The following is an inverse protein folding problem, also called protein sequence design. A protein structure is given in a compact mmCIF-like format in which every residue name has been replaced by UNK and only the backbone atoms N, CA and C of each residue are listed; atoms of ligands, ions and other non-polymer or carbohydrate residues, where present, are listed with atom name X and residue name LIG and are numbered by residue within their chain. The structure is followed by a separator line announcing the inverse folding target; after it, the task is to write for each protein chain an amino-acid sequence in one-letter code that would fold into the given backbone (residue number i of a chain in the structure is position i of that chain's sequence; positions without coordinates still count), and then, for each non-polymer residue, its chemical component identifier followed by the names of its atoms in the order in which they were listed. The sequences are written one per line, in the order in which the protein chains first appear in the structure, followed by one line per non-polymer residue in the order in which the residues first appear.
data_IF_202778807090
#
_entry.id   IF_202778807090
#
_cell.length_a   1.000
_cell.length_b   1.000
_cell.length_c   1.000
_cell.angle_alpha   90.00
_cell.angle_beta   90.00
_cell.angle_gamma   90.00
#
_symmetry.space_group_name_H-M   'P 1'
#
loop_
_entity.id
_entity.type
_entity.pdbx_description
1 polymer ?
#
# COMPACT_ATOMS: atom_id res chain seq x y z
N UNK A 1 -7.66 -20.04 5.20
CA UNK A 1 -8.43 -19.56 3.89
C UNK A 1 -7.71 -19.17 2.75
N UNK A 2 -8.06 -19.76 1.51
CA UNK A 2 -7.51 -19.22 0.29
C UNK A 2 -8.09 -17.68 -0.21
N UNK A 3 -7.51 -16.81 -0.73
CA UNK A 3 -8.27 -15.45 -1.70
C UNK A 3 -9.29 -15.59 -2.50
N UNK A 4 -9.88 -14.93 -2.33
CA UNK A 4 -11.54 -15.03 -3.47
C UNK A 4 -10.64 -14.62 -4.86
N UNK A 5 -11.49 -14.79 -5.85
CA UNK A 5 -10.88 -14.77 -6.92
C UNK A 5 -10.06 -12.75 -7.80
N UNK A 6 -10.63 -12.59 -6.61
CA UNK A 6 -9.55 -10.71 -6.61
C UNK A 6 -8.43 -10.80 -5.81
N UNK A 7 -8.03 -12.20 -5.00
CA UNK A 7 -6.43 -12.16 -4.65
C UNK A 7 -6.63 -11.69 -3.17
N UNK A 8 -8.15 -11.71 -2.46
CA UNK A 8 -8.58 -11.42 -1.39
C UNK A 8 -8.23 -9.98 -0.41
N UNK A 9 -9.42 -9.53 -0.07
CA UNK A 9 -8.97 -8.22 0.66
C UNK A 9 -9.50 -8.22 2.08
N UNK A 10 -9.36 -7.38 3.02
CA UNK A 10 -9.65 -7.23 4.46
C UNK A 10 -11.17 -6.87 4.14
N UNK A 11 -12.17 -7.28 4.96
CA UNK A 11 -13.65 -6.58 4.76
C UNK A 11 -13.86 -6.74 6.36
N UNK A 12 -14.80 -5.70 6.55
CA UNK A 12 -15.61 -5.06 7.86
C UNK A 12 -17.16 -6.66 7.29
N UNK A 13 -17.27 -6.73 8.78
CA UNK A 13 -18.50 -7.99 8.90
C UNK A 13 -19.28 -7.40 9.97
N UNK A 14 -20.81 -7.54 9.53
CA UNK A 14 -21.76 -7.35 10.76
C UNK A 14 -21.98 -7.92 11.44
N UNK A 15 -22.70 -7.62 13.08
CA UNK A 15 -22.48 -8.43 14.01
C UNK A 15 -23.53 -9.40 13.96
N UNK A 16 -24.19 -9.47 13.14
CA UNK A 16 -24.92 -11.24 12.39
C UNK A 16 -24.08 -11.85 11.72
N UNK A 17 -23.12 -11.78 11.54
CA UNK A 17 -21.88 -12.47 10.77
C UNK A 17 -22.25 -12.12 9.51
N UNK A 18 -22.81 -11.81 8.95
CA UNK A 18 -22.98 -11.06 7.19
C UNK A 18 -21.88 -10.19 6.94
N UNK A 19 -21.27 -10.50 6.01
CA UNK A 19 -20.73 -9.95 4.74
C UNK A 19 -21.55 -8.07 4.29
N UNK A 20 -21.02 -7.23 3.85
CA UNK A 20 -21.89 -6.23 3.58
C UNK A 20 -21.00 -6.53 2.01
N UNK A 21 -21.85 -5.42 0.94
CA UNK A 21 -21.45 -5.32 -0.39
C UNK A 21 -19.99 -5.12 -0.30
N UNK A 22 -19.22 -5.40 -1.04
CA UNK A 22 -17.86 -5.13 -1.36
C UNK A 22 -17.67 -4.59 -2.71
N UNK A 23 -16.45 -3.68 -2.17
CA UNK A 23 -15.34 -3.30 -3.73
C UNK A 23 -14.07 -3.05 -2.96
N UNK A 24 -12.87 -3.55 -3.65
CA UNK A 24 -11.20 -3.27 -2.76
C UNK A 24 -11.61 -1.64 -2.83
N UNK A 25 -12.29 -0.74 -3.83
CA UNK A 25 -11.94 0.70 -3.33
C UNK A 25 -12.95 1.31 -2.79
N UNK A 26 -13.68 0.44 -1.46
CA UNK A 26 -14.46 0.89 -0.58
C UNK A 26 -13.88 1.51 0.36
N UNK A 27 -14.10 2.67 1.06
CA UNK A 27 -13.33 3.31 2.53
C UNK A 27 -14.55 2.60 3.38
N UNK A 28 -15.22 1.99 3.26
CA UNK A 28 -16.39 1.45 4.71
C UNK A 28 -15.60 0.32 5.25
N UNK A 29 -15.84 0.82 6.62
CA UNK A 29 -15.28 0.12 7.57
C UNK A 29 -13.33 0.32 7.92
N UNK A 30 -12.79 1.17 7.14
CA UNK A 30 -11.31 1.41 7.32
C UNK A 30 -11.33 3.16 7.32
N UNK A 31 -10.22 3.51 7.78
CA UNK A 31 -10.27 5.16 7.82
C UNK A 31 -9.10 5.63 6.84
N UNK A 32 -9.95 6.50 6.55
CA UNK A 32 -9.00 7.48 5.61
C UNK A 32 -8.14 6.91 4.27
N UNK A 33 -8.84 5.24 3.71
CA UNK A 33 -8.08 4.96 2.48
C UNK A 33 -9.04 3.70 2.46
N UNK A 34 -8.82 3.20 1.16
CA UNK A 34 -9.61 1.80 1.05
C UNK A 34 -9.51 0.71 1.29
N UNK A 35 -10.21 -0.43 1.19
CA UNK A 35 -9.53 -1.96 1.39
C UNK A 35 -8.19 -2.11 0.69
N UNK A 36 -7.65 -1.67 -0.39
CA UNK A 36 -6.95 -2.03 -0.94
C UNK A 36 -5.94 -1.54 -0.89
N UNK A 37 -5.83 -0.20 0.13
CA UNK A 37 -4.60 -0.12 0.97
C UNK A 37 -4.39 -0.61 2.31
N UNK A 38 -5.59 -0.56 2.70
CA UNK A 38 -5.21 -2.03 4.10
C UNK A 38 -4.79 -3.06 4.17
N UNK A 39 -4.96 -3.74 3.28
CA UNK A 39 -4.58 -4.94 2.64
C UNK A 39 -3.18 -5.61 3.23
N UNK A 40 -2.46 -4.18 3.04
CA UNK A 40 -0.99 -4.89 3.02
C UNK A 40 -0.42 -4.67 4.88
N UNK A 41 -1.46 -3.42 5.62
CA UNK A 41 -1.35 -3.96 7.13
C UNK A 41 -1.42 -4.91 7.98
N UNK A 42 -0.63 -6.14 7.39
CA UNK A 42 -0.26 -7.30 8.33
C UNK A 42 1.16 -7.16 8.83
N UNK A 43 2.02 -5.65 9.10
CA UNK A 43 3.46 -6.06 9.34
C UNK A 43 3.94 -6.76 10.30
N UNK A 44 3.21 -7.61 10.80
CA UNK A 44 3.73 -8.65 11.92
C UNK A 44 3.91 -10.26 10.88
N UNK A 45 3.25 -10.24 10.12
CA UNK A 45 2.87 -11.80 9.77
C UNK A 45 2.58 -11.79 7.86
N UNK A 46 3.63 -10.87 7.70
CA UNK A 46 3.67 -10.84 5.99
C UNK A 46 3.89 -12.19 5.12
N UNK A 47 4.32 -13.66 5.43
CA UNK A 47 4.67 -14.65 5.11
C UNK A 47 2.73 -15.12 4.93
N UNK A 48 2.05 -15.20 6.15
CA UNK A 48 0.67 -15.58 6.33
C UNK A 48 -0.11 -14.99 5.18
N UNK A 49 0.11 -13.15 5.34
CA UNK A 49 -0.36 -12.46 4.49
C UNK A 49 -0.48 -12.87 2.96
N UNK A 50 0.51 -13.11 2.12
CA UNK A 50 1.27 -13.71 1.19
C UNK A 50 0.91 -14.81 0.38
N UNK A 51 0.39 -15.79 1.67
CA UNK A 51 0.08 -17.22 1.51
C UNK A 51 -1.92 -17.38 1.36
N UNK A 52 -2.34 -16.29 1.93
CA UNK A 52 -3.46 -15.84 1.96
C UNK A 52 -3.79 -15.35 0.56
N UNK A 53 -3.05 -14.85 0.08
CA UNK A 53 -3.15 -14.11 -1.16
C UNK A 53 -3.18 -14.81 -2.20
N UNK A 54 -2.44 -16.25 -1.88
CA UNK A 54 -2.36 -17.44 -2.85
C UNK A 54 -0.90 -17.31 -3.43
N UNK A 55 -0.02 -16.84 -2.76
CA UNK A 55 1.62 -16.67 -2.71
C UNK A 55 2.19 -15.71 -3.28
N UNK A 56 3.49 -15.96 -3.36
CA UNK A 56 4.49 -14.73 -3.38
C UNK A 56 4.10 -14.19 -4.80
N UNK A 57 4.05 -14.76 -5.82
CA UNK A 57 4.16 -14.42 -7.11
C UNK A 57 2.45 -13.58 -7.09
N UNK A 58 1.54 -14.09 -6.72
CA UNK A 58 0.57 -13.52 -6.76
C UNK A 58 0.20 -11.54 -5.83
N UNK A 59 1.18 -11.90 -5.10
CA UNK A 59 1.22 -10.72 -3.97
C UNK A 59 2.10 -9.38 -4.92
N UNK A 60 3.59 -10.12 -5.35
CA UNK A 60 4.39 -9.14 -6.07
C UNK A 60 3.36 -8.82 -7.36
N UNK A 61 2.79 -9.69 -8.19
CA UNK A 61 2.28 -8.58 -9.45
C UNK A 61 0.66 -7.78 -8.63
N UNK A 62 0.26 -8.21 -7.66
CA UNK A 62 -0.96 -7.03 -6.71
C UNK A 62 -0.07 -5.76 -6.40
N UNK A 63 1.24 -5.98 -5.94
CA UNK A 63 2.52 -4.72 -5.27
C UNK A 63 2.13 -3.92 -6.71
N UNK A 64 2.84 -5.05 -7.88
CA UNK A 64 3.11 -4.06 -9.05
C UNK A 64 1.99 -3.14 -9.36
N UNK A 65 0.50 -3.92 -9.60
CA UNK A 65 -0.71 -3.06 -9.75
C UNK A 65 -0.72 -1.63 -9.01
N UNK A 66 -0.75 -2.41 -7.44
CA UNK A 66 -0.91 -0.86 -6.25
C UNK A 66 0.32 0.35 -6.72
N UNK A 67 1.41 -0.02 -7.39
CA UNK A 67 2.50 1.05 -7.22
C UNK A 67 2.49 1.44 -8.79
N UNK A 68 1.60 1.17 -9.93
CA UNK A 68 1.77 1.56 -11.12
C UNK A 68 0.51 1.17 -11.58
N UNK A 69 0.32 2.43 -12.61
CA UNK A 69 -1.26 2.76 -13.15
C UNK A 69 -0.96 1.98 -14.98
N UNK A 70 -1.81 1.17 -15.55
CA UNK A 70 -1.79 0.15 -16.63
C UNK A 70 -0.87 0.85 -17.84
N UNK A 71 -0.78 2.44 -17.55
CA UNK A 71 0.49 2.44 -18.34
C UNK A 71 1.68 2.08 -18.02
N UNK A 72 2.13 1.60 -17.13
CA UNK A 72 3.61 1.30 -16.21
C UNK A 72 4.25 2.82 -15.31
N UNK A 73 3.42 3.88 -15.82
CA UNK A 73 3.70 5.18 -14.51
C UNK A 73 3.62 4.95 -13.25
N UNK A 74 4.44 5.47 -12.31
CA UNK A 74 4.44 5.43 -10.51
C UNK A 74 2.51 5.68 -10.61
N UNK A 75 2.09 4.85 -9.77
CA UNK A 75 1.07 5.31 -9.33
C UNK A 75 1.28 5.54 -7.58
N UNK A 76 1.39 6.54 -6.70
CA UNK A 76 1.36 7.18 -5.30
C UNK A 76 1.00 7.62 -4.54
N UNK A 77 0.06 8.48 -5.05
CA UNK A 77 -0.97 9.60 -4.51
C UNK A 77 -2.00 9.96 -5.40
N UNK A 78 -3.28 10.01 -4.98
CA UNK A 78 -4.29 10.55 -5.61
C UNK A 78 -4.06 10.21 -7.16
N UNK A 79 -3.66 8.78 -7.18
CA UNK A 79 -3.42 7.56 -8.18
C UNK A 79 -4.93 7.05 -8.51
N UNK A 80 -5.92 7.02 -7.29
CA UNK A 80 -7.13 6.61 -7.05
C UNK A 80 -7.18 5.13 -6.23
N UNK A 81 -8.71 4.73 -5.63
CA UNK A 81 -8.73 3.66 -4.52
C UNK A 81 -8.04 2.68 -4.64
N UNK A 82 -7.09 2.21 -5.53
CA UNK A 82 -6.52 0.67 -5.46
C UNK A 82 -5.26 0.86 -5.48
N UNK A 83 -4.38 2.07 -5.66
CA UNK A 83 -3.07 2.45 -5.57
C UNK A 83 -2.74 3.01 -4.21
N UNK A 84 -1.11 3.14 -4.50
CA UNK A 84 -0.83 3.74 -3.13
C UNK A 84 -1.20 5.01 -3.14
N UNK A 85 -1.09 5.37 -1.52
CA UNK A 85 -1.82 6.67 -1.27
C UNK A 85 -0.39 7.53 0.22
N UNK A 86 0.71 7.36 -0.50
CA UNK A 86 2.07 7.83 -0.08
C UNK A 86 1.83 9.28 0.69
N UNK A 87 1.18 9.86 0.81
CA UNK A 87 0.71 11.06 1.87
C UNK A 87 -0.18 10.79 2.79
N UNK A 88 0.17 9.38 3.00
CA UNK A 88 -1.04 8.93 4.64
C UNK A 88 -0.37 7.77 4.92
N UNK A 89 -0.16 7.40 6.38
CA UNK A 89 0.28 6.50 6.78
C UNK A 89 0.17 4.97 6.50
N UNK A 90 -1.29 4.31 6.22
CA UNK A 90 -1.49 3.14 5.82
C UNK A 90 -0.63 3.13 4.83
N UNK A 91 -0.38 3.71 3.51
CA UNK A 91 0.66 3.25 2.77
C UNK A 91 2.23 3.24 3.20
N UNK A 92 2.43 3.60 4.02
CA UNK A 92 4.26 4.10 4.12
C UNK A 92 5.36 3.22 4.08
N UNK A 93 4.34 2.03 4.61
CA UNK A 93 5.72 0.89 4.62
C UNK A 93 5.64 -0.03 3.48
N UNK A 94 4.66 -0.08 2.67
CA UNK A 94 4.23 -0.82 1.51
C UNK A 94 5.47 -0.34 0.25
N UNK A 95 6.66 0.08 -0.16
CA UNK A 95 7.28 0.00 -0.48
C UNK A 95 8.43 -0.93 -0.23
N UNK A 96 8.81 -1.74 1.18
CA UNK A 96 9.25 -2.38 1.63
C UNK A 96 8.91 -3.77 1.17
N UNK A 97 7.82 -3.88 1.43
CA UNK A 97 6.86 -5.53 1.24
C UNK A 97 7.73 -6.31 -0.45
N UNK A 98 8.73 -4.98 -1.46
CA UNK A 98 9.27 -6.15 -2.31
C UNK A 98 10.43 -6.95 -1.76
N UNK A 99 10.95 -6.56 -0.73
CA UNK A 99 11.96 -7.18 0.01
C UNK A 99 11.46 -8.48 0.60
N UNK A 100 10.42 -8.78 1.03
CA UNK A 100 9.39 -9.90 2.12
C UNK A 100 8.99 -10.58 0.34
N UNK A 101 8.67 -10.37 -0.89
CA UNK A 101 8.66 -10.77 -1.52
C UNK A 101 9.65 -11.44 -2.02
N UNK A 102 10.91 -11.14 -2.03
CA UNK A 102 11.90 -11.63 -2.45
C UNK A 102 12.65 -11.15 -3.85
N UNK A 103 11.87 -9.50 -3.63
CA UNK A 103 12.30 -8.85 -5.19
C UNK A 103 12.83 -7.44 -4.36
N UNK A 104 14.14 -7.02 -4.41
CA UNK A 104 14.41 -6.21 -3.34
C UNK A 104 15.01 -4.77 -4.27
N UNK A 105 15.18 -5.35 -5.23
CA UNK A 105 15.44 -4.46 -6.10
C UNK A 105 14.06 -3.43 -6.84
N UNK A 106 12.97 -3.82 -6.36
CA UNK A 106 11.96 -3.02 -6.65
C UNK A 106 11.65 -2.25 -5.16
N UNK A 107 12.12 -2.91 -4.08
CA UNK A 107 11.82 -1.92 -3.09
C UNK A 107 13.01 -0.34 -3.32
N UNK A 108 13.86 -0.77 -4.19
CA UNK A 108 15.20 0.46 -3.78
C UNK A 108 14.47 1.37 -5.05
N UNK A 109 13.82 0.77 -6.23
CA UNK A 109 13.56 1.52 -7.25
C UNK A 109 12.42 2.32 -6.94
N UNK A 110 10.95 1.88 -6.34
CA UNK A 110 10.03 2.55 -5.82
C UNK A 110 10.27 3.46 -4.34
N UNK A 111 11.34 3.14 -3.80
CA UNK A 111 11.17 4.49 -2.66
C UNK A 111 12.49 5.10 -3.14
N UNK A 112 12.97 5.11 -4.27
CA UNK A 112 13.68 6.39 -4.92
C UNK A 112 12.80 7.21 -5.68
N UNK A 113 12.15 6.33 -6.75
CA UNK A 113 11.19 6.92 -7.15
C UNK A 113 10.16 7.69 -5.96
N UNK A 114 9.80 7.25 -5.22
CA UNK A 114 8.83 7.94 -3.87
C UNK A 114 9.62 9.32 -3.84
N UNK A 115 10.77 9.18 -2.95
CA UNK A 115 11.89 10.20 -2.20
C UNK A 115 11.86 11.65 -3.58
N UNK A 116 12.21 11.07 -4.84
CA UNK A 116 12.48 11.97 -5.93
C UNK A 116 10.91 12.69 -6.85
N UNK A 117 10.20 11.99 -6.75
CA UNK A 117 8.57 12.57 -6.97
C UNK A 117 7.84 13.20 -6.05
N UNK A 118 7.54 12.80 -4.93
CA UNK A 118 6.90 13.40 -3.93
C UNK A 118 7.42 14.35 -2.79
N UNK A 119 8.64 14.21 -2.29
CA UNK A 119 9.52 15.26 -1.49
C UNK A 119 10.12 16.53 -2.35
N UNK A 120 9.86 17.32 -1.84
CA UNK A 120 10.69 18.83 -2.56
C UNK A 120 11.00 19.61 -1.07
N UNK A 121 12.08 20.35 -1.79
CA UNK A 121 12.50 21.33 -1.11
C UNK A 121 12.08 22.81 -1.40
N UNK A 122 10.46 22.78 -1.14
CA UNK A 122 9.92 24.07 -0.98
C UNK A 122 9.00 24.16 0.02
N UNK A 123 8.00 24.99 0.23
CA UNK A 123 6.74 25.21 1.12
C UNK A 123 5.89 24.08 1.53
N UNK A 124 5.83 23.66 0.76
CA UNK A 124 4.73 22.28 -0.22
C UNK A 124 5.20 20.84 0.02
N UNK A 125 6.51 20.94 0.14
CA UNK A 125 7.48 19.69 0.19
C UNK A 125 7.15 18.54 0.98
N UNK A 126 6.42 18.38 1.35
CA UNK A 126 5.93 17.14 2.06
C UNK A 126 4.62 16.89 1.20
N UNK A 127 4.25 15.75 0.93
CA UNK A 127 3.27 14.94 0.12
C UNK A 127 1.82 15.30 0.49
N UNK A 128 1.97 15.11 1.84
CA UNK A 128 0.45 14.85 2.78
C UNK A 128 0.86 15.93 4.22
N UNK A 129 0.24 15.66 5.21
CA UNK A 129 0.31 16.05 6.76
C UNK A 129 1.67 15.70 7.05
N UNK A 130 2.22 15.83 7.60
CA UNK A 130 3.69 15.74 8.68
C UNK A 130 3.49 14.42 9.84
N UNK A 131 2.10 15.04 10.15
CA UNK A 131 1.65 14.07 11.26
C UNK A 131 2.70 14.12 12.37
N UNK A 132 2.86 14.85 12.73
CA UNK A 132 4.16 15.40 13.87
C UNK A 132 5.44 14.27 13.75
N UNK A 133 5.40 14.76 12.08
CA UNK A 133 6.95 14.31 12.00
C UNK A 133 7.30 12.37 11.42
N UNK A 134 6.26 11.70 10.94
CA UNK A 134 5.91 11.04 10.64
C UNK A 134 6.26 10.42 8.98
N UNK A 135 5.82 11.75 8.65
CA UNK A 135 6.16 11.32 7.23
C UNK A 135 8.02 11.97 6.56
N UNK A 136 8.18 13.39 7.53
CA UNK A 136 9.81 13.44 8.02
C UNK A 136 10.31 12.32 8.29
N UNK A 137 10.48 11.61 9.08
CA UNK A 137 11.27 10.31 9.56
C UNK A 137 10.87 9.18 8.56
N UNK A 138 9.75 9.09 7.69
CA UNK A 138 10.08 8.48 6.11
C UNK A 138 10.91 8.66 5.26
N UNK A 139 11.18 10.25 5.28
CA UNK A 139 12.00 10.68 4.17
C UNK A 139 13.46 10.16 4.97
N UNK A 140 13.78 10.44 5.95
CA UNK A 140 15.19 10.07 6.85
C UNK A 140 15.68 9.16 7.00
N UNK A 141 14.78 7.68 7.00
CA UNK A 141 14.77 6.34 6.93
C UNK A 141 15.25 5.38 5.43
N UNK A 142 14.63 6.51 4.69
CA UNK A 142 14.67 6.20 2.96
C UNK A 142 15.52 6.73 2.72
N UNK A 143 16.43 7.37 3.49
CA UNK A 143 17.64 8.55 2.67
C UNK A 143 19.20 7.66 3.23
N UNK A 144 18.70 6.94 4.38
CA UNK A 144 19.96 6.43 5.27
C UNK A 144 20.15 4.57 4.26
#
# INVERSE_FOLDING_TARGET
PKAAADGGYIQNRNADGSWPAFTPATDDGFVEASAAVYVWMVPFDLHGLFDAMGGYARATARLDRFFHRADGRWAFTNAGPLHAELNNEPSVETPWLYDFVGQPYKTQATVRAVVDTLWKNAPDGIPGNDDLGEMSSWYVWSAL
#
